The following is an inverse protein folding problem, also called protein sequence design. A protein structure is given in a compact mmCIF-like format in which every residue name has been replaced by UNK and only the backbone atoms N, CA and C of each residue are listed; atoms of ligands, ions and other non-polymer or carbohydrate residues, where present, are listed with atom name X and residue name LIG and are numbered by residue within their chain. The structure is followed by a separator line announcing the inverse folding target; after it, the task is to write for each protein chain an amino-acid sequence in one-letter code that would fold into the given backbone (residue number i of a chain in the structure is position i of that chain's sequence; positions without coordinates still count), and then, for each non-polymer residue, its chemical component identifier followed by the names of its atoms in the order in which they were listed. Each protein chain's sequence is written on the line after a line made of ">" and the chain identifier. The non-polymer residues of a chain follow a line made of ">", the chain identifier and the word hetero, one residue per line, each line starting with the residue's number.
data_IF_957062837851
#
_entry.id   IF_957062837851
#
_cell.length_a   1.000
_cell.length_b   1.000
_cell.length_c   1.000
_cell.angle_alpha   90.00
_cell.angle_beta   90.00
_cell.angle_gamma   90.00
#
_symmetry.space_group_name_H-M   'P 1'
#
loop_
_entity.id
_entity.type
_entity.pdbx_description
1 polymer ?
#
# COMPACT_ATOMS: atom_id res chain seq x y z
N UNK A 1 16.23 -2.68 31.85
CA UNK A 1 16.87 -3.14 30.42
C UNK A 1 15.62 -4.21 29.74
N UNK A 2 15.10 -4.73 30.30
CA UNK A 2 14.31 -5.61 29.65
C UNK A 2 12.79 -5.02 29.03
N UNK A 3 12.40 -4.01 29.58
CA UNK A 3 11.20 -3.08 29.56
C UNK A 3 11.65 -2.18 28.30
N UNK A 4 12.55 -1.66 28.40
CA UNK A 4 12.92 -0.68 26.80
C UNK A 4 12.87 -1.51 25.69
N UNK A 5 13.49 -2.97 25.73
CA UNK A 5 13.62 -3.67 24.65
C UNK A 5 12.20 -3.62 24.37
N UNK A 6 10.76 -4.27 25.25
CA UNK A 6 9.93 -4.48 24.62
C UNK A 6 9.17 -3.55 24.26
N UNK A 7 9.29 -2.47 24.95
CA UNK A 7 8.66 -1.11 24.51
C UNK A 7 9.11 -0.60 22.76
N UNK A 8 10.18 -0.74 22.39
CA UNK A 8 10.75 -0.70 21.49
C UNK A 8 10.93 -1.65 20.32
N UNK A 9 10.43 -2.59 20.49
CA UNK A 9 9.97 -4.27 20.05
C UNK A 9 8.59 -3.69 19.04
N UNK A 10 8.03 -3.28 20.02
CA UNK A 10 6.16 -3.13 19.67
C UNK A 10 6.64 -1.88 19.01
N UNK A 11 7.29 -0.40 19.27
CA UNK A 11 6.93 0.20 18.74
C UNK A 11 7.36 0.34 16.99
N UNK A 12 8.32 -0.47 16.98
CA UNK A 12 9.14 -0.74 15.65
C UNK A 12 8.00 -1.58 15.00
N UNK A 13 7.41 -2.92 15.03
CA UNK A 13 6.55 -3.89 15.09
C UNK A 13 5.32 -2.54 13.90
N UNK A 14 4.81 -2.48 15.43
CA UNK A 14 3.76 -1.15 14.38
C UNK A 14 3.93 -0.18 13.13
N UNK A 15 5.22 0.84 13.40
CA UNK A 15 5.49 1.28 12.48
C UNK A 15 6.04 0.61 11.21
N UNK A 16 6.42 -0.62 11.15
CA UNK A 16 6.83 -1.67 9.89
C UNK A 16 5.25 -1.84 9.40
N UNK A 17 4.61 -2.38 10.00
CA UNK A 17 3.06 -2.82 9.82
C UNK A 17 2.43 -1.83 9.35
N UNK A 18 1.99 -0.99 9.56
CA UNK A 18 1.63 0.73 8.79
C UNK A 18 2.90 0.86 7.74
N UNK A 19 3.78 0.64 7.09
CA UNK A 19 4.74 1.12 6.30
C UNK A 19 4.45 0.10 5.41
N UNK A 20 3.99 -1.02 5.29
CA UNK A 20 4.31 -1.90 4.54
C UNK A 20 3.47 -1.92 3.11
N UNK A 21 3.99 -1.37 2.19
CA UNK A 21 3.25 -1.65 0.48
C UNK A 21 2.08 -2.77 0.56
N UNK A 22 1.57 -2.53 0.58
CA UNK A 22 0.52 -3.79 -0.22
C UNK A 22 0.48 -3.27 -1.43
N UNK A 23 1.12 -4.77 -1.89
CA UNK A 23 1.42 -4.64 -3.32
C UNK A 23 0.21 -5.76 -3.91
N UNK A 24 -0.74 -4.91 -4.16
CA UNK A 24 -2.26 -5.19 -4.59
C UNK A 24 -1.78 -5.28 -6.43
N UNK A 25 -1.55 -6.18 -7.14
CA UNK A 25 -1.22 -6.60 -8.32
C UNK A 25 0.16 -6.62 -9.37
N UNK A 26 1.19 -7.44 -8.97
CA UNK A 26 1.48 -7.40 -10.34
C UNK A 26 1.03 -7.93 -11.74
N UNK A 27 0.38 -7.46 -12.25
CA UNK A 27 -0.36 -7.79 -13.59
C UNK A 27 0.64 -8.85 -14.82
N UNK A 28 0.54 -9.63 -14.63
CA UNK A 28 1.71 -10.80 -15.22
C UNK A 28 1.63 -9.77 -17.00
N UNK A 29 2.88 -10.02 -17.19
CA UNK A 29 2.92 -9.27 -18.83
C UNK A 29 2.62 -10.35 -20.03
N UNK A 30 2.03 -10.53 -20.64
CA UNK A 30 1.69 -11.53 -21.81
C UNK A 30 0.35 -10.77 -22.71
N UNK A 31 -0.72 -9.66 -21.86
CA UNK A 31 -1.25 -9.31 -22.64
C UNK A 31 -1.64 -7.97 -22.49
N UNK A 32 -1.34 -6.89 -23.28
CA UNK A 32 -1.44 -5.52 -22.88
C UNK A 32 -3.15 -5.20 -23.50
N UNK A 33 -3.99 -5.23 -22.21
CA UNK A 33 -5.19 -4.86 -22.82
C UNK A 33 -5.21 -2.83 -23.36
N UNK A 34 -5.86 -2.85 -24.44
CA UNK A 34 -5.87 -1.85 -24.82
C UNK A 34 -6.77 -0.59 -23.85
N UNK A 35 -7.21 -1.47 -22.61
CA UNK A 35 -7.05 -0.28 -21.27
C UNK A 35 -6.98 -1.51 -20.16
N UNK A 36 -6.28 -0.64 -19.18
CA UNK A 36 -5.59 -1.65 -18.27
C UNK A 36 -6.33 -0.75 -16.62
N UNK A 37 -6.50 -1.53 -15.55
CA UNK A 37 -7.30 -0.97 -14.58
C UNK A 37 -5.75 -0.69 -13.59
N UNK A 38 -5.35 0.52 -13.28
CA UNK A 38 -4.65 0.48 -12.81
C UNK A 38 -5.04 1.22 -11.27
N UNK A 39 -4.57 0.66 -10.19
CA UNK A 39 -4.82 0.96 -8.48
C UNK A 39 -4.02 1.97 -8.01
N UNK A 40 -4.96 3.44 -7.99
CA UNK A 40 -3.78 4.29 -7.27
C UNK A 40 -4.33 4.85 -5.83
N UNK A 41 -3.43 4.91 -4.98
CA UNK A 41 -3.44 5.39 -3.53
C UNK A 41 -3.68 6.98 -3.29
N UNK A 42 -4.97 7.24 -3.25
CA UNK A 42 -5.25 8.78 -2.46
C UNK A 42 -5.29 9.07 -1.27
N UNK A 43 -4.98 10.02 -0.56
CA UNK A 43 -5.42 10.53 0.63
C UNK A 43 -6.97 11.34 0.14
N UNK A 44 -7.52 11.16 1.95
CA UNK A 44 -8.74 12.32 1.52
C UNK A 44 -7.87 13.37 2.48
N UNK A 45 -8.70 14.03 2.85
CA UNK A 45 -8.46 16.03 2.97
C UNK A 45 -8.23 15.06 5.02
N UNK A 46 -8.73 14.56 5.23
CA UNK A 46 -8.72 13.30 6.80
C UNK A 46 -7.35 12.65 7.02
N UNK A 47 -6.49 12.66 5.47
CA UNK A 47 -5.60 11.42 6.17
C UNK A 47 -5.48 10.09 5.42
N UNK A 48 -7.16 9.72 5.23
CA UNK A 48 -7.31 8.50 5.23
C UNK A 48 -7.04 8.11 4.14
N UNK A 49 -6.18 6.37 3.89
CA UNK A 49 -5.90 6.33 2.91
C UNK A 49 -7.42 5.34 1.73
N UNK A 50 -7.63 6.27 0.40
CA UNK A 50 -8.28 5.65 -0.40
C UNK A 50 -8.19 5.31 -1.63
N UNK A 51 -8.08 3.68 -1.73
CA UNK A 51 -7.91 3.20 -2.97
C UNK A 51 -8.50 3.77 -4.58
N UNK A 52 -8.26 3.53 -5.28
CA UNK A 52 -8.85 4.39 -6.29
C UNK A 52 -8.52 3.19 -7.08
N UNK A 53 -9.96 2.88 -8.22
CA UNK A 53 -9.37 2.06 -9.41
C UNK A 53 -9.86 2.62 -10.59
N UNK A 54 -8.40 3.38 -11.62
CA UNK A 54 -8.86 4.04 -12.58
C UNK A 54 -8.41 3.10 -13.85
N UNK A 55 -9.50 3.05 -14.67
CA UNK A 55 -9.31 2.69 -16.21
C UNK A 55 -8.22 3.57 -17.21
N UNK A 56 -7.32 3.44 -17.45
CA UNK A 56 -6.52 3.88 -18.90
C UNK A 56 -6.12 3.21 -19.69
N UNK A 57 -6.95 4.39 -20.87
CA UNK A 57 -7.20 3.09 -22.21
C UNK A 57 -5.91 4.18 -22.96
N UNK A 58 -5.08 3.36 -23.64
CA UNK A 58 -4.04 4.36 -24.20
C UNK A 58 -5.11 4.83 -25.96
#
# INVERSE_FOLDING_TARGET
>A
MRKIIVSATVALVAAVSFAAPSQAGSYSYGYEPACFIKKVKAYDYYGNVVIKKIRVCH
#
